data_IF_246116012482
#
_entry.id   IF_246116012482
#
_cell.length_a   1.000
_cell.length_b   1.000
_cell.length_c   1.000
_cell.angle_alpha   90.00
_cell.angle_beta   90.00
_cell.angle_gamma   90.00
#
_symmetry.space_group_name_H-M   'P 1'
#
loop_
_entity.id
_entity.type
_entity.pdbx_description
1 polymer ?
#
# COMPACT_ATOMS: atom_id res chain seq x y z
N UNK A 1 38.27 -40.54 7.45
CA UNK A 1 36.56 -40.81 6.82
C UNK A 1 36.09 -39.11 6.44
N UNK A 2 35.97 -39.26 5.22
CA UNK A 2 35.24 -37.86 4.45
C UNK A 2 33.94 -37.82 4.38
N UNK A 3 33.22 -36.38 5.51
CA UNK A 3 31.90 -36.79 5.28
C UNK A 3 31.62 -35.81 3.93
N UNK A 4 30.71 -36.71 2.76
CA UNK A 4 30.24 -35.84 2.13
C UNK A 4 29.19 -34.87 2.42
N UNK A 5 29.25 -33.64 2.42
CA UNK A 5 28.03 -32.95 2.24
C UNK A 5 27.25 -32.91 1.23
N UNK A 6 26.12 -33.63 1.32
CA UNK A 6 25.39 -33.86 0.12
C UNK A 6 25.06 -31.99 0.23
N UNK A 7 25.21 -30.81 -0.57
CA UNK A 7 25.08 -29.92 -0.55
C UNK A 7 23.95 -29.96 -1.98
N UNK A 8 22.91 -29.60 -1.64
CA UNK A 8 21.59 -30.07 -2.45
C UNK A 8 21.92 -28.66 -3.50
N UNK A 9 22.19 -28.76 -4.62
CA UNK A 9 21.86 -27.66 -5.36
C UNK A 9 20.48 -27.69 -5.87
N UNK A 10 19.91 -26.44 -5.24
CA UNK A 10 18.42 -26.07 -5.54
C UNK A 10 18.84 -25.24 -6.84
N UNK A 11 18.82 -25.42 -8.07
CA UNK A 11 18.74 -25.19 -9.24
C UNK A 11 17.94 -24.01 -9.97
N UNK A 12 18.21 -22.65 -9.34
CA UNK A 12 17.33 -21.72 -9.51
C UNK A 12 17.13 -21.18 -11.16
N UNK A 13 16.20 -21.76 -11.71
CA UNK A 13 15.56 -22.19 -13.13
C UNK A 13 14.54 -20.88 -13.05
N UNK A 14 15.75 -19.19 -12.67
CA UNK A 14 15.16 -18.08 -12.64
C UNK A 14 15.08 -17.10 -13.54
N UNK A 15 15.33 -17.94 -14.95
CA UNK A 15 15.56 -16.91 -15.95
C UNK A 15 14.51 -16.56 -17.27
N UNK A 16 13.35 -17.09 -17.00
CA UNK A 16 12.22 -17.40 -18.23
C UNK A 16 11.05 -16.14 -17.81
N UNK A 17 10.57 -16.74 -16.87
CA UNK A 17 9.20 -15.98 -16.48
C UNK A 17 9.10 -14.51 -16.62
N UNK A 18 9.22 -13.85 -16.75
CA UNK A 18 9.66 -12.55 -17.29
C UNK A 18 9.34 -12.13 -18.28
N UNK A 19 9.66 -12.86 -19.57
CA UNK A 19 9.77 -13.02 -20.39
C UNK A 19 8.54 -13.50 -21.31
N UNK A 20 7.57 -14.73 -20.45
CA UNK A 20 6.86 -15.04 -20.77
C UNK A 20 5.55 -14.71 -20.53
N UNK A 21 5.49 -13.28 -19.20
CA UNK A 21 4.73 -12.58 -18.61
C UNK A 21 4.77 -11.16 -19.53
N UNK A 22 5.78 -11.25 -20.35
CA UNK A 22 5.80 -9.98 -20.96
C UNK A 22 5.22 -9.88 -22.75
N UNK A 23 5.28 -11.16 -23.20
CA UNK A 23 4.89 -12.07 -24.18
C UNK A 23 3.40 -12.00 -24.08
N UNK A 24 2.70 -12.38 -22.70
CA UNK A 24 1.52 -13.07 -22.56
C UNK A 24 0.90 -11.07 -22.43
N UNK A 25 1.39 -10.60 -22.01
CA UNK A 25 0.85 -9.02 -21.37
C UNK A 25 0.93 -8.38 -22.77
N UNK A 26 1.73 -8.50 -24.07
CA UNK A 26 1.59 -7.57 -25.23
C UNK A 26 0.58 -8.53 -25.82
N UNK A 27 0.22 -9.66 -26.09
CA UNK A 27 -1.51 -10.06 -26.49
C UNK A 27 -2.50 -9.59 -25.99
N UNK A 28 -2.69 -9.42 -24.74
CA UNK A 28 -3.83 -9.49 -23.76
C UNK A 28 -3.73 -7.75 -23.35
N UNK A 29 -3.93 -6.54 -23.99
CA UNK A 29 -4.34 -4.82 -23.33
C UNK A 29 -5.60 -4.42 -23.02
N UNK A 30 -6.83 -5.89 -23.49
CA UNK A 30 -7.66 -5.17 -23.51
C UNK A 30 -8.36 -5.71 -21.43
N UNK A 31 -7.00 -6.02 -20.61
CA UNK A 31 -6.95 -6.51 -19.48
C UNK A 31 -7.40 -5.32 -18.74
N UNK A 32 -8.24 -5.12 -17.81
CA UNK A 32 -9.01 -4.75 -16.47
C UNK A 32 -8.57 -4.32 -15.01
N UNK A 33 -7.81 -5.41 -15.04
CA UNK A 33 -7.18 -5.85 -13.49
C UNK A 33 -6.07 -6.59 -14.07
N UNK A 34 -5.15 -5.89 -12.89
CA UNK A 34 -3.59 -6.77 -13.56
C UNK A 34 -2.88 -7.25 -12.28
N UNK A 35 -2.81 -8.39 -12.05
CA UNK A 35 -2.09 -8.80 -11.12
C UNK A 35 -0.72 -10.01 -11.21
N UNK A 36 0.20 -8.91 -10.63
CA UNK A 36 1.77 -9.68 -10.41
C UNK A 36 1.70 -9.72 -9.18
N UNK A 37 2.51 -11.26 -9.45
CA UNK A 37 3.17 -11.70 -7.49
C UNK A 37 4.20 -12.78 -8.43
N UNK A 38 5.38 -12.38 -7.66
CA UNK A 38 6.56 -13.45 -7.34
C UNK A 38 7.25 -13.46 -8.73
N UNK A 39 7.25 -11.94 -9.35
CA UNK A 39 7.48 -11.78 -10.76
C UNK A 39 8.94 -10.88 -10.12
N UNK A 40 9.89 -10.72 -10.82
CA UNK A 40 10.45 -9.44 -10.72
C UNK A 40 10.23 -8.43 -11.83
N UNK A 41 9.74 -7.05 -11.44
CA UNK A 41 9.20 -6.53 -12.56
C UNK A 41 10.05 -5.59 -12.94
N UNK A 42 10.35 -5.93 -14.54
CA UNK A 42 11.20 -5.16 -15.29
C UNK A 42 10.78 -4.17 -15.71
N UNK A 43 11.80 -2.48 -16.39
CA UNK A 43 10.95 -1.42 -16.84
C UNK A 43 10.66 -1.75 -18.23
N UNK A 44 10.49 -3.16 -18.77
CA UNK A 44 9.55 -3.65 -19.89
C UNK A 44 8.17 -3.72 -19.73
N UNK A 45 8.31 -4.38 -18.56
CA UNK A 45 6.72 -4.74 -18.08
C UNK A 45 6.17 -3.83 -17.47
N UNK A 46 6.81 -2.25 -17.09
CA UNK A 46 5.92 -1.21 -16.17
C UNK A 46 5.38 -0.49 -17.79
N UNK A 47 6.36 -0.52 -18.67
CA UNK A 47 6.04 0.16 -19.92
C UNK A 47 5.44 -0.30 -20.63
N UNK A 48 5.03 -1.41 -20.52
CA UNK A 48 3.88 -2.07 -21.50
C UNK A 48 2.41 -1.84 -20.51
N UNK A 49 2.75 -1.87 -19.47
CA UNK A 49 1.16 -1.36 -18.69
C UNK A 49 0.85 -0.13 -19.27
N UNK A 50 1.69 0.58 -18.92
CA UNK A 50 1.26 2.07 -19.83
C UNK A 50 0.36 2.01 -21.33
N UNK A 51 0.73 1.16 -21.59
CA UNK A 51 -0.33 1.30 -23.60
C UNK A 51 -1.48 0.48 -22.58
N UNK A 52 -1.98 0.09 -21.58
CA UNK A 52 -3.68 -0.42 -21.27
C UNK A 52 -4.73 0.54 -20.92
N UNK A 53 -4.94 0.74 -21.87
CA UNK A 53 -5.97 2.03 -21.78
C UNK A 53 -7.50 1.41 -21.14
N UNK A 54 -7.71 -0.03 -20.70
CA UNK A 54 -8.68 -0.32 -20.11
C UNK A 54 -8.49 -0.61 -18.49
N UNK A 55 -7.29 -0.90 -18.42
CA UNK A 55 -6.39 -1.13 -17.17
C UNK A 55 -6.59 -0.01 -16.03
N UNK A 56 -7.44 -0.52 -15.12
CA UNK A 56 -8.27 0.13 -14.00
C UNK A 56 -7.70 -0.23 -12.28
N UNK A 57 -7.36 -1.62 -12.18
CA UNK A 57 -6.45 -1.85 -11.12
C UNK A 57 -5.48 -2.68 -11.31
N UNK A 58 -4.55 -2.42 -10.75
CA UNK A 58 -3.00 -3.22 -10.88
C UNK A 58 -2.77 -3.53 -9.06
N UNK A 59 -2.16 -4.36 -9.58
CA UNK A 59 -1.50 -5.35 -7.80
C UNK A 59 -0.04 -5.76 -7.77
N UNK A 60 0.52 -4.76 -7.55
CA UNK A 60 2.56 -5.59 -7.25
C UNK A 60 2.68 -5.88 -6.01
N UNK A 61 1.99 -6.85 -5.72
CA UNK A 61 1.86 -6.98 -3.96
C UNK A 61 3.23 -8.45 -3.88
N UNK A 62 4.19 -8.44 -3.93
CA UNK A 62 5.56 -9.21 -3.81
C UNK A 62 6.71 -7.81 -3.40
N UNK A 63 7.33 -8.33 -2.75
CA UNK A 63 8.72 -7.93 -2.11
C UNK A 63 9.81 -8.02 -3.42
N UNK A 64 10.09 -8.66 -4.42
CA UNK A 64 10.88 -9.19 -5.47
C UNK A 64 10.54 -7.73 -6.39
N UNK A 65 9.17 -7.42 -6.07
CA UNK A 65 8.59 -6.97 -7.51
C UNK A 65 9.53 -5.43 -7.53
N UNK A 66 10.16 -4.54 -6.37
CA UNK A 66 10.47 -3.40 -6.40
C UNK A 66 12.21 -3.26 -5.77
N UNK A 67 12.23 -4.79 -5.37
CA UNK A 67 14.15 -4.31 -4.95
C UNK A 67 15.12 -3.53 -6.09
N UNK A 68 14.36 -4.12 -7.24
CA UNK A 68 15.63 -3.17 -8.51
C UNK A 68 15.32 -2.65 -9.17
N UNK A 69 13.89 -1.88 -9.42
CA UNK A 69 13.38 -1.21 -9.93
C UNK A 69 13.98 0.28 -9.75
N UNK A 70 14.68 1.11 -11.03
CA UNK A 70 15.39 2.19 -11.03
C UNK A 70 13.86 3.18 -11.54
N UNK A 71 13.50 4.00 -10.22
CA UNK A 71 12.55 5.17 -10.10
C UNK A 71 12.53 5.75 -11.47
N UNK A 72 13.96 5.96 -12.32
CA UNK A 72 13.98 7.21 -13.33
C UNK A 72 13.37 6.72 -14.89
N UNK A 73 13.82 4.84 -14.67
CA UNK A 73 12.84 4.17 -15.83
C UNK A 73 11.19 4.38 -15.85
N UNK A 74 10.96 4.57 -14.23
CA UNK A 74 9.29 4.09 -14.84
C UNK A 74 8.76 5.94 -14.67
N UNK A 75 9.55 7.01 -14.60
CA UNK A 75 9.52 8.29 -14.34
C UNK A 75 8.81 9.02 -16.06
N UNK A 76 7.78 8.33 -16.83
CA UNK A 76 7.04 8.63 -18.16
C UNK A 76 6.04 9.94 -17.77
N UNK A 77 5.92 11.05 -18.98
CA UNK A 77 4.87 11.87 -19.10
C UNK A 77 3.59 10.99 -19.19
N UNK A 78 3.82 9.77 -19.50
CA UNK A 78 2.70 9.31 -20.41
C UNK A 78 1.74 8.85 -18.69
N UNK A 79 0.22 9.75 -18.19
CA UNK A 79 -0.11 8.92 -17.33
C UNK A 79 -1.23 7.58 -17.93
N UNK A 80 -1.76 6.57 -17.11
CA UNK A 80 -2.36 5.91 -16.45
C UNK A 80 -3.29 6.17 -16.10
N UNK A 81 -4.44 5.74 -16.67
CA UNK A 81 -5.91 6.11 -15.81
C UNK A 81 -6.13 4.72 -14.91
N UNK A 82 -5.15 4.50 -14.02
CA UNK A 82 -5.54 3.60 -13.05
C UNK A 82 -6.06 4.29 -11.75
N UNK A 83 -7.55 3.34 -11.50
CA UNK A 83 -8.23 4.02 -9.90
C UNK A 83 -7.52 3.58 -9.13
N UNK A 84 -7.10 2.17 -9.33
CA UNK A 84 -6.68 0.94 -7.91
C UNK A 84 -5.36 0.74 -8.29
N UNK A 85 -4.62 0.83 -7.05
CA UNK A 85 -3.24 0.49 -7.32
C UNK A 85 -2.84 -0.37 -5.54
N UNK A 86 -2.40 -1.47 -5.17
CA UNK A 86 -2.03 -2.10 -4.28
C UNK A 86 -0.10 -2.62 -5.13
N UNK A 87 0.44 -2.21 -3.83
CA UNK A 87 2.10 -2.00 -4.32
C UNK A 87 2.31 -2.92 -2.66
N UNK A 88 3.74 -3.58 -2.61
CA UNK A 88 4.41 -3.96 -1.57
C UNK A 88 5.62 -2.78 -1.82
N UNK A 89 6.28 -2.11 -0.84
CA UNK A 89 7.36 -1.42 -0.54
C UNK A 89 7.97 -1.49 0.34
N UNK A 90 9.21 -2.32 0.44
CA UNK A 90 9.83 -2.64 2.21
C UNK A 90 10.41 -1.37 2.87
N UNK A 91 11.02 -0.62 1.77
CA UNK A 91 11.39 0.86 1.66
C UNK A 91 10.91 2.04 0.35
N UNK A 92 10.58 3.47 1.46
CA UNK A 92 10.41 4.53 0.06
C UNK A 92 11.77 5.34 -0.35
N UNK A 93 11.76 4.85 -1.18
CA UNK A 93 13.20 5.11 -1.77
C UNK A 93 12.81 6.24 -2.74
N UNK A 94 11.44 6.99 -2.68
CA UNK A 94 11.20 8.04 -3.19
C UNK A 94 10.13 7.53 -4.18
N UNK A 95 9.99 6.02 -4.36
CA UNK A 95 9.00 5.55 -5.28
C UNK A 95 7.62 6.55 -5.32
N UNK A 96 7.08 6.48 -3.97
CA UNK A 96 6.05 7.12 -3.21
C UNK A 96 5.75 8.56 -4.84
N UNK A 97 6.29 9.52 -4.58
CA UNK A 97 6.33 10.36 -5.18
C UNK A 97 6.51 10.49 -6.98
N UNK A 98 6.86 9.47 -7.32
CA UNK A 98 6.78 8.87 -9.04
C UNK A 98 5.41 8.77 -9.26
N UNK A 99 4.65 7.76 -8.29
CA UNK A 99 3.59 6.98 -8.15
C UNK A 99 2.46 8.47 -8.31
N UNK A 100 2.55 9.44 -7.36
CA UNK A 100 1.86 10.77 -7.59
C UNK A 100 1.80 11.21 -8.93
N UNK A 101 2.38 10.84 -9.95
CA UNK A 101 2.70 11.73 -11.10
C UNK A 101 2.43 11.09 -12.03
N UNK A 102 2.64 9.76 -11.95
CA UNK A 102 1.92 8.61 -13.20
C UNK A 102 0.39 7.94 -13.01
N UNK A 103 -0.02 8.20 -11.65
CA UNK A 103 -1.73 7.61 -11.74
C UNK A 103 -1.87 8.56 -10.48
N UNK A 104 -2.34 9.71 -11.43
CA UNK A 104 -2.95 11.32 -10.86
C UNK A 104 -4.35 11.00 -10.65
N UNK A 105 -4.97 9.69 -10.85
CA UNK A 105 -6.21 9.06 -11.24
C UNK A 105 -6.91 8.32 -9.67
N UNK A 106 -5.87 8.00 -9.33
CA UNK A 106 -5.77 7.15 -7.97
C UNK A 106 -6.98 7.07 -7.23
N UNK A 107 -7.79 6.76 -6.54
CA UNK A 107 -8.87 6.32 -5.69
C UNK A 107 -8.38 5.43 -4.88
N UNK A 108 -8.26 4.29 -5.02
CA UNK A 108 -7.54 3.58 -3.77
C UNK A 108 -6.27 3.36 -3.90
N UNK A 109 -5.64 3.19 -2.77
CA UNK A 109 -4.57 2.58 -2.78
C UNK A 109 -4.12 1.58 -1.86
N UNK A 110 -3.35 0.89 -1.66
CA UNK A 110 -2.70 -0.03 -0.78
C UNK A 110 -1.54 -0.39 -0.72
N UNK A 111 -0.72 0.19 0.59
CA UNK A 111 0.80 0.01 0.50
C UNK A 111 0.73 -1.00 1.74
N UNK A 112 1.58 -2.22 1.00
CA UNK A 112 1.95 -3.46 2.11
C UNK A 112 3.62 -3.11 2.26
N UNK A 113 3.54 -2.69 3.47
CA UNK A 113 4.92 -2.39 3.83
C UNK A 113 5.41 -2.60 5.28
N UNK A 114 6.89 -3.25 5.48
CA UNK A 114 7.38 -3.18 6.69
C UNK A 114 8.28 -2.59 7.46
N UNK A 115 8.88 -1.37 6.67
CA UNK A 115 9.45 -0.25 7.22
C UNK A 115 9.51 0.64 6.55
N UNK A 116 8.43 1.42 6.84
CA UNK A 116 8.27 2.97 6.48
C UNK A 116 7.96 3.79 7.44
N UNK A 117 8.34 4.96 7.13
CA UNK A 117 8.26 6.21 8.23
C UNK A 117 6.66 6.80 8.06
N UNK A 118 5.96 7.18 8.57
CA UNK A 118 4.63 7.45 8.50
C UNK A 118 4.14 8.94 8.39
N UNK A 119 5.10 9.65 8.87
CA UNK A 119 5.51 11.05 8.98
C UNK A 119 5.95 11.33 7.41
N UNK A 120 6.41 10.90 6.58
CA UNK A 120 6.93 10.81 5.35
C UNK A 120 5.80 10.47 4.19
N UNK A 121 5.38 9.41 4.84
CA UNK A 121 4.22 8.70 3.66
C UNK A 121 2.95 9.84 3.56
N UNK A 122 2.28 11.17 4.81
CA UNK A 122 1.23 11.53 4.74
C UNK A 122 1.61 12.74 3.62
N UNK A 123 3.16 13.01 3.95
CA UNK A 123 3.07 14.21 3.23
C UNK A 123 2.82 13.95 1.41
N UNK A 124 3.48 12.76 1.16
CA UNK A 124 3.62 12.11 0.00
C UNK A 124 2.11 11.94 -0.30
N UNK A 125 1.11 11.11 0.17
CA UNK A 125 0.06 10.57 -0.27
C UNK A 125 -0.84 11.79 -0.40
N UNK A 126 -0.47 12.96 0.34
CA UNK A 126 -1.12 14.30 0.63
C UNK A 126 -1.42 14.51 -1.33
N UNK A 127 -0.27 14.07 -2.19
CA UNK A 127 -0.44 14.46 -3.47
C UNK A 127 -1.31 13.72 -4.23
N UNK A 128 -1.90 12.85 -4.02
CA UNK A 128 -2.71 12.16 -4.81
C UNK A 128 -4.05 12.18 -4.46
N UNK A 129 -4.31 13.90 -5.44
CA UNK A 129 -5.51 14.85 -5.07
C UNK A 129 -6.65 14.10 -5.05
N UNK A 130 -7.22 12.79 -6.06
CA UNK A 130 -8.27 12.32 -5.81
C UNK A 130 -8.46 10.84 -5.18
N UNK A 131 -7.49 10.64 -3.96
CA UNK A 131 -7.13 9.67 -3.48
C UNK A 131 -8.82 9.54 -2.28
N UNK A 132 -9.45 8.58 -2.36
CA UNK A 132 -10.78 8.08 -1.21
C UNK A 132 -10.34 7.06 -0.48
N UNK A 133 -9.58 5.72 -0.65
CA UNK A 133 -9.45 5.04 0.19
C UNK A 133 -7.99 4.66 0.26
N UNK A 134 -7.22 4.84 1.80
CA UNK A 134 -5.74 4.36 2.21
C UNK A 134 -5.85 2.62 2.55
N UNK A 135 -5.21 2.27 2.37
CA UNK A 135 -5.11 0.87 3.46
C UNK A 135 -3.75 0.33 3.09
N UNK A 136 -3.08 0.56 4.80
CA UNK A 136 -1.70 0.34 4.83
C UNK A 136 -1.77 -0.64 5.72
N UNK A 137 -0.53 -1.64 5.32
CA UNK A 137 -0.44 -3.29 5.74
C UNK A 137 1.27 -3.95 6.04
N UNK A 138 0.78 -4.27 7.17
CA UNK A 138 2.25 -5.09 7.71
C UNK A 138 3.43 -4.18 8.06
N UNK A 139 3.02 -2.83 8.60
CA UNK A 139 3.56 -1.44 8.83
C UNK A 139 4.33 -1.74 10.49
N UNK A 140 5.37 -2.93 10.34
CA UNK A 140 6.11 -3.20 11.67
C UNK A 140 6.59 -2.06 12.57
N UNK A 141 6.98 -0.93 12.34
CA UNK A 141 8.12 -0.32 13.19
C UNK A 141 7.33 1.41 13.58
N UNK A 142 6.66 1.91 14.28
CA UNK A 142 6.32 2.62 14.79
C UNK A 142 7.20 3.45 15.76
N UNK A 143 8.12 3.51 14.91
CA UNK A 143 9.57 4.44 15.43
C UNK A 143 9.35 5.86 16.82
N UNK A 144 8.93 6.08 17.43
CA UNK A 144 8.33 7.08 18.83
C UNK A 144 6.94 8.14 17.90
N UNK A 145 6.01 8.26 18.16
CA UNK A 145 5.42 9.00 18.67
C UNK A 145 4.86 9.81 17.50
N UNK A 146 4.32 9.41 16.56
CA UNK A 146 4.07 9.84 15.36
C UNK A 146 2.69 10.54 15.35
N UNK A 147 2.48 11.50 15.75
CA UNK A 147 1.36 12.63 15.31
C UNK A 147 0.57 12.56 13.80
N UNK A 148 -0.24 11.92 13.82
CA UNK A 148 -0.49 11.22 12.42
C UNK A 148 -1.28 13.01 12.05
N UNK A 149 -0.84 13.54 11.31
CA UNK A 149 -1.37 14.21 11.15
C UNK A 149 -1.60 14.18 9.56
N UNK A 150 -2.80 14.24 9.19
CA UNK A 150 -3.29 14.20 8.12
C UNK A 150 -3.89 15.75 7.55
N UNK A 151 -2.77 16.62 7.26
CA UNK A 151 -2.88 17.39 6.55
C UNK A 151 -2.88 17.62 5.53
N UNK A 152 -4.11 17.67 5.11
CA UNK A 152 -4.11 17.72 3.31
C UNK A 152 -4.80 16.80 2.52
N UNK A 153 -5.49 15.82 2.84
CA UNK A 153 -6.09 14.86 1.98
C UNK A 153 -7.69 15.62 1.77
N UNK A 154 -7.71 16.23 1.09
CA UNK A 154 -9.08 16.80 0.50
C UNK A 154 -10.53 16.19 0.03
N UNK A 155 -9.57 14.63 -0.67
CA UNK A 155 -11.34 13.93 -0.94
C UNK A 155 -10.60 12.00 -0.38
N UNK A 156 -9.99 12.08 0.67
CA UNK A 156 -9.98 10.68 1.80
C UNK A 156 -11.21 10.47 2.66
N UNK A 157 -11.69 9.37 2.07
CA UNK A 157 -12.86 9.47 2.97
C UNK A 157 -12.99 7.75 3.69
N UNK A 158 -11.71 7.23 3.69
CA UNK A 158 -11.22 5.72 4.44
C UNK A 158 -9.69 5.57 4.54
N UNK A 159 -9.83 5.13 5.85
CA UNK A 159 -8.57 4.65 6.01
C UNK A 159 -8.80 3.53 6.59
N UNK A 160 -7.78 2.29 6.10
CA UNK A 160 -7.64 1.47 7.23
C UNK A 160 -6.34 0.70 6.89
N UNK A 161 -5.86 0.58 8.58
CA UNK A 161 -4.70 0.00 9.08
C UNK A 161 -4.60 -1.34 9.31
N UNK A 162 -3.97 -2.40 8.60
CA UNK A 162 -3.60 -3.70 9.34
C UNK A 162 -2.25 -3.91 9.71
N UNK A 163 -1.78 -3.81 11.06
CA UNK A 163 -0.98 -3.99 11.64
C UNK A 163 -0.80 -5.44 12.52
N UNK A 164 0.80 -5.46 12.30
CA UNK A 164 1.47 -6.81 12.69
C UNK A 164 1.31 -7.11 14.14
N UNK A 165 1.60 -7.94 15.26
CA UNK A 165 1.22 -8.56 16.06
C UNK A 165 1.10 -7.46 17.39
N UNK A 166 2.03 -6.55 17.27
CA UNK A 166 2.60 -5.41 18.41
C UNK A 166 1.83 -4.02 18.41
N UNK A 167 0.88 -3.63 17.76
CA UNK A 167 0.66 -2.22 16.90
C UNK A 167 -0.68 -1.59 18.47
N UNK A 168 -0.57 -1.49 19.35
CA UNK A 168 -1.34 -0.58 20.32
C UNK A 168 -2.43 0.49 19.15
N UNK A 169 -3.51 0.55 19.90
CA UNK A 169 -4.64 1.31 18.93
C UNK A 169 -3.76 3.29 19.49
N UNK A 170 -3.52 2.76 21.07
CA UNK A 170 -3.39 4.35 21.67
C UNK A 170 -1.82 4.99 21.45
N UNK A 171 -1.04 4.22 20.39
CA UNK A 171 0.34 4.60 19.65
C UNK A 171 -0.22 5.62 19.01
N UNK A 172 -1.62 5.20 17.98
CA UNK A 172 -1.84 6.34 16.94
C UNK A 172 -2.45 7.96 17.68
N UNK A 173 -1.56 8.85 17.66
CA UNK A 173 -2.07 10.22 17.30
C UNK A 173 -3.23 10.56 16.30
N UNK A 174 -3.91 10.24 16.20
CA UNK A 174 -5.04 10.83 14.75
C UNK A 174 -5.67 12.46 15.17
N UNK A 175 -5.04 13.20 14.09
CA UNK A 175 -5.50 14.42 14.03
C UNK A 175 -6.30 14.54 12.67
N UNK A 176 -7.11 14.04 12.74
CA UNK A 176 -8.38 14.00 11.53
C UNK A 176 -9.40 15.63 11.33
N UNK A 177 -9.15 16.32 11.87
CA UNK A 177 -9.74 17.76 11.66
C UNK A 177 -9.98 18.36 10.62
N UNK A 178 -8.57 17.93 9.50
CA UNK A 178 -8.46 18.76 8.48
C UNK A 178 -9.01 17.86 7.34
N UNK A 179 -9.17 16.41 7.86
CA UNK A 179 -9.86 15.66 6.63
C UNK A 179 -11.57 15.52 6.48
N UNK A 180 -12.36 17.08 6.12
CA UNK A 180 -13.95 17.29 6.01
C UNK A 180 -14.20 15.88 5.28
N UNK A 181 -14.10 15.15 4.40
CA UNK A 181 -14.22 14.15 3.61
C UNK A 181 -14.24 12.69 4.40
N UNK A 182 -13.09 12.92 5.70
CA UNK A 182 -13.27 11.11 6.05
C UNK A 182 -14.23 10.89 7.36
N UNK A 183 -14.83 9.95 6.52
CA UNK A 183 -16.23 9.09 7.30
C UNK A 183 -16.11 7.86 7.84
N UNK A 184 -14.92 6.88 7.62
CA UNK A 184 -14.40 6.12 7.91
C UNK A 184 -13.15 5.57 8.35
N UNK A 185 -12.66 5.22 9.66
CA UNK A 185 -11.13 4.83 10.07
C UNK A 185 -11.15 2.87 10.75
N UNK A 186 -10.33 2.52 9.98
CA UNK A 186 -10.01 0.74 10.75
C UNK A 186 -8.74 0.79 10.84
N UNK A 187 -8.97 -0.43 12.20
CA UNK A 187 -7.70 -1.22 12.36
C UNK A 187 -7.68 -2.28 12.46
N UNK A 188 -7.34 -3.47 11.85
CA UNK A 188 -7.28 -4.70 12.34
C UNK A 188 -6.22 -5.10 12.46
N UNK A 189 -5.58 -5.98 13.44
CA UNK A 189 -5.09 -7.29 13.57
C UNK A 189 -5.17 -8.53 12.72
N UNK A 190 -3.86 -9.01 12.28
CA UNK A 190 -4.33 -10.54 12.15
C UNK A 190 -5.12 -11.43 12.96
N UNK A 191 -5.22 -12.91 12.43
CA UNK A 191 -5.74 -13.83 13.35
C UNK A 191 -4.55 -14.35 14.14
N UNK A 192 -3.56 -14.38 13.97
CA UNK A 192 -2.37 -14.78 15.50
C UNK A 192 -2.21 -13.62 16.62
N UNK A 193 -2.24 -12.50 16.25
CA UNK A 193 -1.91 -11.50 16.72
C UNK A 193 -2.65 -11.36 18.17
N UNK A 194 -2.95 -10.53 19.40
CA UNK A 194 -3.20 -10.15 20.46
C UNK A 194 -4.53 -9.27 19.66
N UNK A 195 -5.58 -9.37 20.74
CA UNK A 195 -6.86 -8.49 20.38
C UNK A 195 -6.37 -7.33 21.09
N UNK A 196 -7.02 -5.90 20.38
CA UNK A 196 -7.36 -4.81 20.79
C UNK A 196 -7.90 -4.94 22.17
N UNK A 197 -7.37 -4.37 23.48
CA UNK A 197 -8.36 -3.45 24.37
C UNK A 197 -9.03 -2.25 24.14
N UNK A 198 -10.72 -2.34 24.35
CA UNK A 198 -11.35 -1.18 23.95
C UNK A 198 -10.84 0.13 24.10
N UNK A 199 -10.77 0.77 23.66
CA UNK A 199 -9.83 2.25 23.39
C UNK A 199 -10.65 3.09 24.03
N UNK A 200 -10.20 3.90 24.89
CA UNK A 200 -10.68 5.33 25.22
C UNK A 200 -10.81 6.34 24.20
N UNK A 201 -11.75 6.54 24.15
CA UNK A 201 -11.79 7.38 22.84
C UNK A 201 -11.22 8.92 23.38
N UNK A 202 -10.72 9.72 22.28
CA UNK A 202 -9.87 10.41 22.56
C UNK A 202 -10.50 12.15 22.01
N UNK A 203 -10.61 12.82 22.65
CA UNK A 203 -11.39 13.97 22.44
C UNK A 203 -11.87 14.53 20.91
N UNK A 204 -11.04 14.03 20.46
CA UNK A 204 -10.78 13.90 18.59
C UNK A 204 -12.07 13.86 18.19
N UNK A 205 -12.01 12.64 18.57
CA UNK A 205 -13.45 11.57 17.85
C UNK A 205 -14.52 11.49 18.86
N UNK A 206 -14.77 12.54 19.27
CA UNK A 206 -16.27 12.70 19.87
C UNK A 206 -16.80 12.36 19.13
N UNK A 207 -16.80 12.96 17.56
CA UNK A 207 -18.37 12.69 16.69
C UNK A 207 -18.26 11.70 16.08
N UNK A 208 -17.58 10.83 16.45
CA UNK A 208 -17.57 9.33 15.87
C UNK A 208 -18.17 8.43 16.71
N UNK A 209 -18.63 7.31 16.53
CA UNK A 209 -19.04 5.71 16.57
C UNK A 209 -18.34 5.35 16.79
N UNK A 210 -17.47 4.43 17.48
CA UNK A 210 -16.62 3.12 17.21
C UNK A 210 -17.56 2.19 17.41
N UNK A 211 -17.10 1.19 16.51
CA UNK A 211 -17.73 -0.34 16.51
C UNK A 211 -16.47 -1.14 17.07
N UNK A 212 -16.82 -1.66 17.92
CA UNK A 212 -15.71 -2.56 18.42
C UNK A 212 -15.86 -4.58 18.24
N UNK A 213 -14.64 -4.86 17.85
CA UNK A 213 -14.51 -6.10 17.81
C UNK A 213 -13.15 -6.47 17.95
N UNK A 214 -12.73 -7.42 18.91
CA UNK A 214 -11.52 -7.99 19.50
C UNK A 214 -9.99 -7.64 18.48
N UNK A 215 -10.83 -7.68 17.13
CA UNK A 215 -9.33 -8.02 16.42
C UNK A 215 -9.54 -6.81 15.16
N UNK A 216 -10.80 -6.52 15.68
CA UNK A 216 -11.08 -5.05 14.70
C UNK A 216 -11.86 -3.99 15.16
N UNK A 217 -11.24 -2.39 15.34
CA UNK A 217 -11.71 -1.21 15.57
C UNK A 217 -12.00 -0.42 14.65
N UNK A 218 -13.12 -0.13 14.28
CA UNK A 218 -14.29 1.06 13.34
C UNK A 218 -15.01 1.85 13.72
N UNK A 219 -14.28 3.26 13.25
CA UNK A 219 -14.63 4.68 13.62
C UNK A 219 -15.56 4.95 12.15
N UNK A 220 -16.75 5.32 12.71
CA UNK A 220 -17.78 6.12 11.50
C UNK A 220 -17.99 7.49 12.41
N UNK A 221 -17.96 8.39 11.54
CA UNK A 221 -17.61 9.84 11.90
C UNK A 221 -20.06 9.98 11.61
N UNK A 222 -20.24 10.44 12.74
CA UNK A 222 -21.55 11.21 12.85
C UNK A 222 -22.10 11.99 12.34
N UNK A 223 -23.26 12.41 11.77
CA UNK A 223 -23.39 13.42 11.08
C UNK A 223 -22.56 14.32 10.19
N UNK A 224 -22.47 13.90 8.62
CA UNK A 224 -22.07 14.36 7.36
C UNK A 224 -23.03 14.05 6.25
#
# INVERSE_FOLDING_TARGET
MPSTNDEDQYNEGDGDDGNELLEFLKLNQNIKQLHIRDINISSMILNLIKSFQNLTHLYLSDYKCFSDINIASINSSVQINLSYLEIYLPIDNGILHTLTRQFPNLTGLNIISLDLAFSSLCSTISNFKKLKNLKLVDYIQFHESNKLDIQNFENLQSIEFLAYVQTKFELFNFNVHNCSKLKFIKFKTYDYAEEFEVPDLSPELKNWRLVYFPRKLSFYRINQ
#
